data_IF_838745796565
#
_entry.id   IF_838745796565
#
_cell.length_a   1.000
_cell.length_b   1.000
_cell.length_c   1.000
_cell.angle_alpha   90.00
_cell.angle_beta   90.00
_cell.angle_gamma   90.00
#
_symmetry.space_group_name_H-M   'P 1'
#
loop_
_entity.id
_entity.type
_entity.pdbx_description
1 polymer ?
#
# COMPACT_ATOMS: atom_id res chain seq x y z
N UNK A 1 5.23 -19.08 -9.24
CA UNK A 1 4.69 -18.28 -10.25
C UNK A 1 4.86 -17.06 -9.52
N UNK A 2 5.49 -16.26 -9.90
CA UNK A 2 5.53 -14.61 -9.69
C UNK A 2 4.36 -14.03 -10.12
N UNK A 3 3.44 -13.24 -8.53
CA UNK A 3 2.76 -12.75 -8.17
C UNK A 3 3.17 -11.33 -9.16
N UNK A 4 1.80 -11.25 -9.31
CA UNK A 4 1.74 -9.85 -10.85
C UNK A 4 1.84 -8.27 -9.95
N UNK A 5 2.92 -7.65 -10.07
CA UNK A 5 2.94 -6.48 -9.63
C UNK A 5 1.56 -5.45 -9.27
N UNK A 6 1.05 -4.90 -8.52
CA UNK A 6 -0.13 -4.30 -8.11
C UNK A 6 0.61 -2.99 -8.93
N UNK A 7 -0.56 -1.91 -9.98
CA UNK A 7 -0.50 -1.07 -10.63
C UNK A 7 -0.16 -0.22 -9.65
N UNK A 8 0.96 0.74 -10.38
CA UNK A 8 1.70 1.97 -10.07
C UNK A 8 0.21 2.74 -8.82
N UNK A 9 0.30 3.87 -8.15
CA UNK A 9 -0.88 4.90 -7.34
C UNK A 9 -0.50 5.48 -8.83
N UNK A 10 -1.79 6.12 -8.97
CA UNK A 10 -2.32 6.94 -9.92
C UNK A 10 -1.71 8.68 -9.19
N UNK A 11 -0.98 8.67 -10.34
CA UNK A 11 -0.36 10.15 -9.49
C UNK A 11 -1.56 11.32 -9.57
N UNK A 12 -2.38 11.71 -8.75
CA UNK A 12 -3.13 12.42 -8.28
C UNK A 12 -2.43 14.28 -8.32
N UNK A 13 -2.36 14.77 -9.52
CA UNK A 13 -2.22 16.02 -9.83
C UNK A 13 -2.65 17.27 -9.56
N UNK A 14 -3.24 17.06 -8.01
CA UNK A 14 -4.09 18.03 -7.22
C UNK A 14 -3.45 18.33 -6.04
N UNK A 15 -3.79 19.01 -5.17
CA UNK A 15 -3.53 19.57 -3.67
C UNK A 15 -4.71 18.05 -2.95
N UNK A 16 -3.71 17.31 -2.42
CA UNK A 16 -3.96 15.86 -1.50
C UNK A 16 -5.41 17.06 -0.61
N UNK A 17 -6.44 17.71 -0.54
CA UNK A 17 -7.44 17.70 0.34
C UNK A 17 -7.75 16.17 0.47
N UNK A 18 -7.84 15.63 1.73
CA UNK A 18 -8.36 14.44 2.12
C UNK A 18 -9.72 14.54 1.91
N UNK A 19 -10.35 13.88 1.01
CA UNK A 19 -12.06 14.05 0.69
C UNK A 19 -12.80 14.27 2.17
N UNK A 20 -12.88 15.76 2.33
CA UNK A 20 -13.67 15.86 3.53
C UNK A 20 -15.35 14.98 3.19
N UNK A 21 -14.99 13.90 3.59
CA UNK A 21 -16.64 13.29 3.64
C UNK A 21 -17.69 14.24 3.95
N UNK A 22 -18.46 13.95 3.51
CA UNK A 22 -19.95 14.52 4.17
C UNK A 22 -19.50 14.11 5.67
N UNK A 23 -20.06 15.18 6.39
CA UNK A 23 -19.53 15.02 7.89
C UNK A 23 -21.05 13.78 8.19
N UNK A 24 -21.89 13.57 7.69
CA UNK A 24 -22.66 12.49 8.36
C UNK A 24 -22.43 11.28 8.02
N UNK A 25 -21.24 10.94 7.07
CA UNK A 25 -21.09 9.28 6.36
C UNK A 25 -20.30 8.78 7.55
N UNK A 26 -20.98 8.09 7.74
CA UNK A 26 -19.91 6.62 8.81
C UNK A 26 -19.82 5.36 7.89
N UNK A 27 -18.35 5.36 8.25
CA UNK A 27 -17.53 4.33 7.00
C UNK A 27 -16.79 3.08 8.23
N UNK A 28 -17.51 2.14 7.93
CA UNK A 28 -17.16 0.76 8.85
C UNK A 28 -15.96 -0.07 8.23
N UNK A 29 -15.19 -0.53 9.29
CA UNK A 29 -14.46 -1.31 8.59
C UNK A 29 -14.77 -3.22 9.55
N UNK A 30 -13.67 -3.99 9.26
CA UNK A 30 -13.58 -5.16 9.84
C UNK A 30 -12.87 -5.25 10.78
N UNK A 31 -12.53 -5.75 11.60
CA UNK A 31 -11.57 -5.64 12.62
C UNK A 31 -10.27 -5.71 12.26
N UNK A 32 -9.33 -5.34 13.34
CA UNK A 32 -7.54 -5.23 12.32
C UNK A 32 -7.32 -6.64 12.70
N UNK A 33 -6.32 -7.18 11.69
CA UNK A 33 -5.68 -8.46 11.80
C UNK A 33 -4.10 -8.29 11.56
N UNK A 34 -3.73 -9.12 12.33
CA UNK A 34 -1.62 -9.42 11.67
C UNK A 34 -2.10 -10.23 10.02
N UNK A 35 -1.25 -9.61 9.68
CA UNK A 35 -0.17 -10.14 8.68
C UNK A 35 0.58 -11.12 9.31
N UNK A 36 0.73 -12.61 8.65
CA UNK A 36 2.16 -13.26 8.57
C UNK A 36 3.46 -12.36 8.05
N UNK A 37 4.53 -12.76 9.25
CA UNK A 37 5.43 -11.80 8.52
C UNK A 37 6.37 -12.78 7.58
N UNK A 38 6.05 -13.09 6.37
CA UNK A 38 6.33 -13.35 5.44
C UNK A 38 6.10 -13.03 4.11
N UNK A 39 7.00 -12.87 3.08
CA UNK A 39 7.11 -11.98 2.01
C UNK A 39 5.47 -11.85 0.76
N UNK A 40 5.02 -13.73 0.96
CA UNK A 40 4.39 -13.85 -0.18
C UNK A 40 3.13 -13.29 0.70
N UNK A 41 3.11 -13.90 2.35
CA UNK A 41 1.81 -13.90 2.54
C UNK A 41 1.42 -12.15 2.61
N UNK A 42 2.13 -11.56 2.68
CA UNK A 42 2.44 -9.47 2.35
C UNK A 42 2.04 -9.37 1.20
N UNK A 43 2.51 -9.63 0.43
CA UNK A 43 2.41 -9.50 -1.23
C UNK A 43 0.72 -10.14 -1.66
N UNK A 44 0.20 -11.11 -1.21
CA UNK A 44 -1.09 -11.56 -1.10
C UNK A 44 -2.15 -10.76 -0.39
N UNK A 45 -1.94 -10.60 0.46
CA UNK A 45 -2.62 -9.52 0.92
C UNK A 45 -2.79 -8.27 0.52
N UNK A 46 -2.11 -7.24 0.39
CA UNK A 46 -1.80 -6.27 -0.57
C UNK A 46 -2.61 -6.41 -2.05
N UNK A 47 -2.35 -7.25 -2.92
CA UNK A 47 -3.11 -7.79 -3.60
C UNK A 47 -4.51 -7.75 -4.12
N UNK A 48 -4.48 -8.53 -2.84
CA UNK A 48 -6.26 -9.07 -2.89
C UNK A 48 -7.25 -8.05 -2.67
N UNK A 49 -6.37 -7.07 -1.30
CA UNK A 49 -7.05 -6.16 -0.83
C UNK A 49 -6.58 -4.87 0.13
N UNK A 50 -5.67 -4.74 -1.19
CA UNK A 50 -4.99 -3.20 -1.15
C UNK A 50 -3.85 -2.93 0.02
N UNK A 51 -3.64 -1.70 -0.14
CA UNK A 51 -2.54 -1.34 1.21
C UNK A 51 -2.84 -1.81 2.49
N UNK A 52 -1.68 -1.72 3.60
CA UNK A 52 -1.16 -3.03 4.63
C UNK A 52 -0.61 -2.03 5.53
N UNK A 53 -0.89 -1.35 6.53
CA UNK A 53 -0.18 -0.89 7.49
C UNK A 53 1.57 -1.81 8.25
N UNK A 54 2.56 -1.08 8.49
CA UNK A 54 3.59 -1.31 8.52
C UNK A 54 4.68 -0.86 9.39
N UNK A 55 4.82 -1.44 10.54
CA UNK A 55 6.39 -0.73 11.54
C UNK A 55 7.74 -0.72 10.89
N UNK A 56 8.63 0.03 10.76
CA UNK A 56 9.52 -0.38 10.69
C UNK A 56 10.53 0.61 11.50
N UNK A 57 11.69 0.03 12.21
CA UNK A 57 12.70 0.48 13.15
C UNK A 57 13.74 1.22 12.52
N UNK A 58 13.05 2.70 12.64
CA UNK A 58 13.98 4.35 11.88
C UNK A 58 15.14 3.93 12.17
N UNK A 59 16.00 4.46 11.33
CA UNK A 59 17.51 4.66 11.98
C UNK A 59 18.05 5.86 11.12
N UNK A 60 19.24 6.54 11.76
CA UNK A 60 19.72 7.55 11.45
C UNK A 60 20.03 8.14 9.99
N UNK A 61 20.00 7.05 9.25
CA UNK A 61 20.61 7.14 7.56
C UNK A 61 19.11 7.75 7.19
N UNK A 62 17.74 6.59 7.44
CA UNK A 62 16.66 6.87 6.93
C UNK A 62 16.11 8.34 6.80
N UNK A 63 16.32 8.93 7.45
CA UNK A 63 16.10 10.63 7.31
C UNK A 63 16.55 11.35 6.36
N UNK A 64 17.84 11.06 6.02
CA UNK A 64 18.80 11.48 4.92
C UNK A 64 18.13 11.01 3.62
N UNK A 65 16.84 9.68 3.37
CA UNK A 65 16.63 9.22 2.19
C UNK A 65 16.09 10.26 1.18
N UNK A 66 16.62 9.82 -0.01
CA UNK A 66 15.99 10.68 -1.40
C UNK A 66 15.22 9.99 -2.21
N UNK A 67 16.54 8.47 -2.48
CA UNK A 67 15.65 8.05 -4.07
C UNK A 67 16.37 6.66 -3.90
N UNK A 68 16.22 5.58 -4.57
CA UNK A 68 16.48 4.20 -4.64
C UNK A 68 15.78 3.40 -4.06
N UNK A 69 16.46 2.56 -3.57
CA UNK A 69 15.85 1.77 -2.57
C UNK A 69 16.94 1.02 -0.94
N UNK A 70 15.99 1.63 -0.07
CA UNK A 70 16.53 2.00 1.26
C UNK A 70 17.02 0.57 1.65
N UNK A 71 18.22 0.25 2.07
CA UNK A 71 18.94 -0.68 3.37
C UNK A 71 19.85 0.47 4.03
N UNK A 72 20.05 -0.14 5.56
CA UNK A 72 20.53 0.39 6.08
C UNK A 72 21.80 0.08 6.12
N UNK A 73 22.85 1.15 6.10
CA UNK A 73 24.09 1.09 6.18
C UNK A 73 24.97 1.55 7.19
N UNK A 74 25.99 0.75 7.22
CA UNK A 74 27.60 0.52 8.63
C UNK A 74 27.83 1.70 9.00
N UNK A 75 27.07 2.88 8.09
CA UNK A 75 28.22 4.52 7.92
C UNK A 75 28.23 4.95 9.71
N UNK A 76 26.81 4.48 10.34
CA UNK A 76 27.27 4.93 11.83
C UNK A 76 27.71 3.97 12.76
N UNK A 77 28.26 2.78 12.53
CA UNK A 77 28.57 1.42 13.25
C UNK A 77 30.08 2.37 14.01
N UNK A 78 30.29 3.11 13.35
CA UNK A 78 31.94 3.90 13.77
C UNK A 78 31.29 5.49 14.49
N UNK A 79 29.85 5.76 14.83
CA UNK A 79 29.74 6.47 15.58
C UNK A 79 29.79 6.03 17.10
N UNK A 80 29.40 7.49 17.93
CA UNK A 80 29.42 6.82 19.52
C UNK A 80 28.64 6.08 19.96
N UNK A 81 27.77 5.30 20.67
CA UNK A 81 26.26 4.57 20.73
C UNK A 81 25.30 6.11 21.17
N UNK A 82 25.55 6.88 21.65
CA UNK A 82 24.25 7.92 21.75
C UNK A 82 24.00 8.46 20.34
N UNK A 83 24.73 8.57 19.64
CA UNK A 83 24.66 8.82 17.87
C UNK A 83 23.51 8.10 17.15
N UNK A 84 23.87 6.49 18.16
CA UNK A 84 23.14 5.47 17.16
C UNK A 84 21.70 5.67 17.44
N UNK A 85 20.70 6.39 17.28
CA UNK A 85 19.71 6.90 17.30
C UNK A 85 18.47 5.43 16.57
N UNK A 86 17.68 4.75 16.97
CA UNK A 86 16.44 4.05 16.61
C UNK A 86 15.24 4.56 17.14
N UNK A 87 14.01 4.42 16.24
CA UNK A 87 12.86 4.18 16.86
C UNK A 87 11.82 3.58 15.88
N UNK A 88 10.77 3.49 16.50
CA UNK A 88 9.64 2.47 15.69
C UNK A 88 8.83 3.67 14.70
N UNK A 89 8.60 3.61 13.72
CA UNK A 89 7.52 4.56 13.34
C UNK A 89 6.63 3.50 12.09
N UNK A 90 5.60 3.88 12.03
CA UNK A 90 4.76 3.11 11.13
C UNK A 90 4.61 4.24 9.49
N UNK A 91 4.20 3.18 8.60
CA UNK A 91 4.06 3.30 7.36
C UNK A 91 3.28 2.42 6.54
N UNK A 92 3.18 2.81 5.49
CA UNK A 92 1.35 2.29 4.87
C UNK A 92 2.41 1.75 3.32
N UNK A 93 2.52 0.13 3.39
CA UNK A 93 2.91 -0.78 2.33
C UNK A 93 1.95 -0.41 0.89
N UNK A 94 2.23 -0.12 -0.17
CA UNK A 94 0.99 0.44 -1.14
C UNK A 94 1.52 -0.99 -2.27
N UNK A 95 2.47 -1.76 -2.41
CA UNK A 95 2.86 -2.64 -3.36
C UNK A 95 4.68 -3.21 -3.11
N UNK A 96 5.29 -3.91 -4.35
CA UNK A 96 6.37 -4.27 -4.46
C UNK A 96 6.90 -3.89 -5.82
N UNK A 97 7.92 -4.17 -6.27
CA UNK A 97 8.71 -4.25 -7.36
C UNK A 97 9.93 -4.85 -7.07
N UNK A 98 10.77 -5.09 -8.51
CA UNK A 98 12.22 -5.17 -8.52
C UNK A 98 13.20 -3.89 -9.38
N UNK A 99 13.69 -3.69 -8.96
CA UNK A 99 14.88 -2.12 -8.95
C UNK A 99 15.81 -3.17 -9.78
N UNK A 100 15.57 -2.44 -11.54
CA UNK A 100 16.90 -3.17 -12.41
C UNK A 100 17.73 -2.21 -12.82
N UNK A 101 17.87 -0.91 -12.18
CA UNK A 101 19.05 -0.30 -12.53
C UNK A 101 20.22 -0.11 -11.94
N UNK A 102 20.51 -1.03 -11.02
CA UNK A 102 21.73 -1.52 -10.88
C UNK A 102 22.25 -2.93 -11.41
N UNK A 103 23.14 -3.41 -11.28
CA UNK A 103 23.80 -4.97 -12.37
C UNK A 103 23.33 -6.13 -11.63
N UNK A 104 22.86 -5.92 -10.07
CA UNK A 104 21.98 -6.60 -9.32
C UNK A 104 20.59 -6.50 -8.88
N UNK A 105 19.73 -7.06 -9.63
CA UNK A 105 18.08 -6.46 -9.40
C UNK A 105 17.94 -6.74 -7.74
N UNK A 106 17.20 -5.43 -7.33
CA UNK A 106 17.35 -5.15 -5.74
C UNK A 106 15.79 -5.76 -5.63
N UNK A 107 15.02 -6.20 -5.03
CA UNK A 107 13.25 -6.92 -4.43
C UNK A 107 13.13 -5.50 -3.66
N UNK A 108 11.83 -5.00 -3.84
CA UNK A 108 11.47 -3.37 -2.94
C UNK A 108 9.99 -3.43 -2.56
N UNK A 109 9.70 -2.96 -1.36
CA UNK A 109 8.49 -2.44 -1.09
C UNK A 109 8.47 -1.13 -1.36
N UNK A 110 7.37 -0.90 -1.86
CA UNK A 110 6.79 0.72 -1.79
C UNK A 110 5.98 1.02 -1.03
N UNK A 111 6.65 2.22 -0.17
CA UNK A 111 5.57 2.55 1.02
C UNK A 111 5.58 3.80 0.52
N UNK A 112 4.47 4.30 1.24
CA UNK A 112 4.12 5.64 1.62
C UNK A 112 4.36 6.13 3.27
N UNK A 113 4.95 7.41 3.48
CA UNK A 113 5.73 7.83 4.56
C UNK A 113 4.85 9.24 4.85
N UNK A 114 4.99 9.92 5.75
CA UNK A 114 3.93 10.95 6.58
C UNK A 114 4.47 11.96 6.80
N UNK A 115 6.09 12.78 6.31
CA UNK A 115 6.69 13.21 6.50
C UNK A 115 6.41 14.34 5.98
N UNK A 116 5.61 14.66 4.84
CA UNK A 116 5.23 15.21 3.59
C UNK A 116 6.03 14.77 2.17
N UNK A 117 5.54 15.88 0.94
CA UNK A 117 5.96 15.60 -0.16
C UNK A 117 7.11 15.80 -0.55
N UNK A 118 7.90 16.49 0.15
CA UNK A 118 9.44 17.13 -0.21
C UNK A 118 10.38 15.89 0.40
N UNK A 119 10.24 15.18 1.15
CA UNK A 119 10.99 13.83 2.25
C UNK A 119 10.99 12.81 0.53
N UNK A 120 12.20 11.92 0.54
CA UNK A 120 12.08 10.72 -0.36
C UNK A 120 11.97 11.28 -1.73
N UNK A 121 10.90 10.56 -2.14
CA UNK A 121 10.65 10.37 -3.90
C UNK A 121 9.07 10.81 -3.69
N UNK A 122 8.62 11.86 -3.23
CA UNK A 122 7.55 12.65 -3.33
C UNK A 122 6.69 12.11 -2.64
N UNK A 123 6.88 12.07 -0.82
CA UNK A 123 6.81 11.20 0.21
C UNK A 123 6.53 9.90 0.40
N UNK A 124 6.97 9.37 -0.99
CA UNK A 124 7.29 8.10 -0.60
C UNK A 124 8.62 7.32 -0.71
N UNK A 125 8.73 6.07 -0.86
CA UNK A 125 10.17 5.29 -0.39
C UNK A 125 10.04 4.05 -0.78
N UNK A 126 11.41 3.46 -1.08
CA UNK A 126 11.44 1.97 -1.30
C UNK A 126 12.24 1.51 -0.80
N UNK A 127 12.13 0.65 0.39
CA UNK A 127 13.31 -0.14 0.89
C UNK A 127 12.90 -2.31 0.76
N UNK A 128 14.07 -2.30 0.84
CA UNK A 128 14.40 -3.89 0.82
C UNK A 128 13.42 -4.64 1.02
N UNK A 129 13.17 -5.84 -0.22
CA UNK A 129 11.81 -6.79 0.24
C UNK A 129 12.51 -8.50 0.40
N UNK A 130 12.20 -9.01 1.62
CA UNK A 130 12.13 -10.32 1.42
C UNK A 130 13.63 -10.50 2.44
N UNK A 131 13.90 -9.48 3.40
CA UNK A 131 15.00 -9.64 4.05
C UNK A 131 14.57 -9.12 5.92
N UNK A 132 13.44 -8.82 5.89
CA UNK A 132 12.86 -7.89 6.81
C UNK A 132 14.07 -7.09 7.29
N UNK A 133 14.34 -6.22 6.27
CA UNK A 133 14.96 -4.76 6.52
C UNK A 133 14.57 -3.82 7.18
N UNK A 134 14.97 -3.17 8.31
CA UNK A 134 14.55 -2.75 9.32
C UNK A 134 13.08 -2.84 9.82
N UNK A 135 13.11 -3.92 10.14
CA UNK A 135 12.08 -4.92 10.58
C UNK A 135 10.73 -4.75 10.00
N UNK A 136 10.82 -4.72 8.72
CA UNK A 136 9.01 -3.70 7.85
C UNK A 136 8.34 -4.79 8.07
N UNK A 137 8.84 -6.14 7.63
CA UNK A 137 7.99 -7.30 7.70
C UNK A 137 7.28 -7.92 9.11
N UNK A 138 8.32 -7.63 9.89
CA UNK A 138 7.72 -8.04 11.23
C UNK A 138 6.47 -7.83 11.72
N UNK A 139 5.49 -6.83 11.44
CA UNK A 139 4.50 -6.19 12.30
C UNK A 139 3.56 -5.50 10.96
N UNK A 140 2.65 -6.33 10.29
CA UNK A 140 1.90 -6.07 9.28
C UNK A 140 0.60 -5.70 9.79
N UNK A 141 -0.14 -4.92 10.19
CA UNK A 141 -1.63 -4.71 10.30
C UNK A 141 -2.39 -4.57 8.95
N UNK A 142 -3.61 -5.13 8.62
CA UNK A 142 -4.21 -5.43 7.56
C UNK A 142 -6.04 -4.55 8.28
N UNK A 143 -6.53 -4.33 7.89
CA UNK A 143 -8.37 -4.33 7.62
C UNK A 143 -8.51 -3.98 6.19
N UNK A 144 -10.14 -4.05 6.29
CA UNK A 144 -10.92 -4.02 4.76
C UNK A 144 -12.04 -2.70 5.34
N UNK A 145 -12.06 -1.92 4.51
CA UNK A 145 -13.25 -0.50 4.43
C UNK A 145 -14.85 -1.72 4.01
N UNK A 146 -15.83 -1.79 4.75
CA UNK A 146 -16.86 -2.01 4.47
C UNK A 146 -17.82 -0.67 4.41
N UNK A 147 -18.08 -0.99 2.80
CA UNK A 147 -18.49 0.46 2.00
C UNK A 147 -20.38 -0.32 1.85
N UNK A 148 -20.66 0.74 2.07
CA UNK A 148 -22.61 0.63 1.31
C UNK A 148 -22.63 -0.62 0.10
N UNK A 149 -21.58 -0.22 -0.69
CA UNK A 149 -21.44 -0.38 -1.66
C UNK A 149 -20.73 -2.11 -1.74
N UNK A 150 -20.13 -2.33 -0.62
CA UNK A 150 -19.58 -3.85 -0.36
C UNK A 150 -20.62 -4.91 -0.02
N UNK A 151 -21.70 -4.20 1.01
CA UNK A 151 -22.51 -5.21 2.22
C UNK A 151 -23.17 -5.52 0.55
N UNK A 152 -23.73 -4.80 -0.38
CA UNK A 152 -24.86 -5.13 -1.67
C UNK A 152 -23.68 -6.09 -2.79
N UNK A 153 -22.68 -5.95 -2.85
CA UNK A 153 -21.68 -6.60 -3.84
C UNK A 153 -21.49 -8.39 -2.90
N UNK A 154 -21.35 -8.48 -1.57
CA UNK A 154 -21.83 -9.54 -0.77
C UNK A 154 -23.01 -9.99 -0.61
N UNK A 155 -24.16 -9.65 -0.30
CA UNK A 155 -25.52 -9.94 -0.60
C UNK A 155 -26.59 -9.59 -1.10
N UNK A 156 -25.90 -9.18 -2.44
CA UNK A 156 -27.47 -9.30 -3.47
C UNK A 156 -28.12 -10.22 -3.42
N UNK A 157 -29.53 -10.01 -4.09
CA UNK A 157 -30.08 -11.41 -4.49
C UNK A 157 -29.61 -12.31 -5.49
N UNK A 158 -29.50 -13.50 -6.00
CA UNK A 158 -29.27 -14.01 -7.14
C UNK A 158 -30.70 -13.26 -7.85
N UNK A 159 -30.40 -12.90 -9.36
CA UNK A 159 -31.47 -12.54 -10.02
C UNK A 159 -32.40 -14.24 -10.21
N UNK A 160 -33.26 -14.27 -10.00
CA UNK A 160 -34.42 -15.18 -10.48
C UNK A 160 -34.18 -15.24 -11.75
N UNK A 161 -33.70 -16.39 -12.51
CA UNK A 161 -34.15 -16.11 -13.81
C UNK A 161 -35.56 -17.14 -14.10
N UNK A 162 -36.71 -15.96 -13.56
CA UNK A 162 -37.76 -16.53 -14.29
C UNK A 162 -37.96 -16.21 -16.04
N UNK A 163 -38.00 -17.09 -17.20
CA UNK A 163 -38.30 -16.78 -18.48
C UNK A 163 -39.47 -15.92 -18.43
N UNK A 164 -38.75 -14.83 -18.43
CA UNK A 164 -40.08 -13.87 -19.83
C UNK A 164 -38.82 -13.35 -20.90
N UNK A 165 -39.94 -13.64 -22.29
CA UNK A 165 -39.93 -13.03 -23.52
C UNK A 165 -38.92 -12.03 -23.84
N UNK A 166 -38.24 -11.91 -24.90
CA UNK A 166 -37.19 -11.16 -25.38
C UNK A 166 -38.41 -10.00 -26.17
N UNK A 167 -38.69 -8.66 -25.45
CA UNK A 167 -38.81 -7.72 -26.13
C UNK A 167 -38.03 -6.58 -26.35
N UNK A 168 -37.89 -6.05 -27.37
CA UNK A 168 -37.59 -4.97 -27.62
C UNK A 168 -36.66 -3.82 -26.60
N UNK A 169 -35.62 -3.50 -27.26
CA UNK A 169 -35.05 -2.38 -27.00
C UNK A 169 -34.91 -1.23 -28.33
N UNK A 170 -36.00 -0.35 -27.77
CA UNK A 170 -35.66 0.90 -28.70
C UNK A 170 -34.54 1.84 -27.99
N UNK A 171 -33.45 1.71 -29.35
CA UNK A 171 -32.57 2.86 -29.52
C UNK A 171 -32.89 4.37 -29.32
N UNK A 172 -31.92 5.02 -28.54
CA UNK A 172 -31.22 6.15 -29.11
C UNK A 172 -29.70 6.73 -29.42
N UNK A 173 -29.36 6.86 -30.83
CA UNK A 173 -28.48 7.59 -31.32
C UNK A 173 -28.13 8.27 -30.93
N UNK A 174 -26.78 8.57 -30.66
CA UNK A 174 -26.05 10.26 -30.90
C UNK A 174 -26.22 11.46 -30.59
N UNK A 175 -24.86 11.83 -29.99
CA UNK A 175 -24.94 13.50 -30.64
C UNK A 175 -22.87 13.68 -30.18
N UNK A 176 -22.79 13.51 -31.46
CA UNK A 176 -21.29 14.41 -32.12
C UNK A 176 -20.74 15.01 -30.89
#
# INVERSE_FOLDING_TARGET
RQLPHPPPPRADRGPTRAPIGRTDQKYFSTPPYRVPANEEDIMQEIYANGPVQALILVKEDLFLYRSGVYRHTRISESLPPEFRKSGWHSVRILGWGVDRSQYQPVKYWLCANSWGHGWGENGYFRIVRGEDESKIESFVLAVWGRSYASYYRQHAPQPEYGEREYEGYPGYNELS
#
